data_IF_739209447769
#
_entry.id   IF_739209447769
#
_cell.length_a   1.000
_cell.length_b   1.000
_cell.length_c   1.000
_cell.angle_alpha   90.00
_cell.angle_beta   90.00
_cell.angle_gamma   90.00
#
_symmetry.space_group_name_H-M   'P 1'
#
loop_
_entity.id
_entity.type
_entity.pdbx_description
1 polymer ?
#
# COMPACT_ATOMS: atom_id res chain seq x y z
N UNK A 1 31.98 54.48 -3.75
CA UNK A 1 30.80 54.36 -3.61
C UNK A 1 30.13 53.55 -4.65
N UNK A 2 29.44 52.59 -4.92
CA UNK A 2 28.42 51.59 -3.95
C UNK A 2 27.49 51.94 -5.33
N UNK A 3 26.57 51.29 -5.83
CA UNK A 3 26.60 49.48 -5.58
C UNK A 3 25.87 49.05 -7.29
N UNK A 4 26.07 48.56 -8.59
CA UNK A 4 25.82 46.95 -7.89
C UNK A 4 23.96 47.17 -7.75
N UNK A 5 23.66 46.72 -9.22
CA UNK A 5 23.03 45.63 -10.13
C UNK A 5 21.97 44.84 -8.83
N UNK A 6 20.78 45.04 -9.24
CA UNK A 6 20.10 43.97 -8.86
C UNK A 6 19.23 43.77 -9.98
N UNK A 7 19.42 42.78 -10.89
CA UNK A 7 18.43 41.85 -12.27
C UNK A 7 17.85 40.78 -11.72
N UNK A 8 16.81 41.24 -11.00
CA UNK A 8 16.28 40.30 -11.03
C UNK A 8 15.28 39.55 -11.84
N UNK A 9 16.01 38.47 -12.31
CA UNK A 9 15.47 37.48 -13.04
C UNK A 9 14.44 36.33 -12.93
N UNK A 10 13.09 36.85 -13.09
CA UNK A 10 12.01 35.85 -13.21
C UNK A 10 12.51 34.67 -13.26
N UNK A 11 12.74 33.65 -13.05
CA UNK A 11 13.02 32.00 -13.31
C UNK A 11 11.44 31.54 -12.77
N UNK A 12 10.73 31.92 -14.13
CA UNK A 12 9.35 31.18 -14.50
C UNK A 12 9.71 29.83 -15.03
N UNK A 13 9.28 28.51 -13.98
CA UNK A 13 9.63 27.22 -14.46
C UNK A 13 8.49 26.50 -15.54
N UNK A 14 9.38 26.51 -16.73
CA UNK A 14 8.32 26.10 -17.49
C UNK A 14 8.53 24.27 -17.26
N UNK A 15 7.03 23.68 -16.86
CA UNK A 15 7.01 22.34 -16.82
C UNK A 15 6.81 22.19 -18.84
N UNK A 16 7.44 21.81 -19.09
CA UNK A 16 7.60 21.52 -20.61
C UNK A 16 6.52 19.81 -20.42
N UNK A 17 5.49 20.00 -20.00
CA UNK A 17 4.26 19.11 -20.80
C UNK A 17 4.18 19.21 -22.08
N UNK A 18 4.70 18.21 -22.90
CA UNK A 18 4.81 17.96 -24.02
C UNK A 18 3.56 17.02 -24.76
N UNK A 19 2.61 18.10 -24.89
CA UNK A 19 1.08 17.94 -25.49
C UNK A 19 0.86 17.39 -26.53
N UNK A 20 1.41 16.14 -26.99
CA UNK A 20 1.30 15.26 -28.35
C UNK A 20 0.00 15.44 -28.33
N UNK A 21 -0.82 16.36 -29.35
CA UNK A 21 -2.05 15.99 -29.86
C UNK A 21 -2.07 14.67 -30.82
N UNK A 22 -2.46 13.73 -30.15
CA UNK A 22 -3.03 12.27 -30.90
C UNK A 22 -4.74 12.51 -30.99
N UNK A 23 -5.51 13.00 -32.32
CA UNK A 23 -6.99 13.08 -32.05
C UNK A 23 -7.08 11.46 -33.03
N UNK A 24 -7.49 10.72 -31.45
CA UNK A 24 -8.16 9.79 -32.13
C UNK A 24 -8.92 9.40 -30.79
N UNK A 25 -10.53 9.20 -31.28
CA UNK A 25 -11.90 9.08 -30.47
C UNK A 25 -11.56 7.99 -29.97
N UNK A 26 -11.71 7.02 -28.88
CA UNK A 26 -11.57 5.65 -28.58
C UNK A 26 -11.48 5.22 -26.81
N UNK A 27 -12.29 5.17 -25.72
CA UNK A 27 -11.66 4.96 -24.60
C UNK A 27 -11.03 5.82 -23.77
N UNK A 28 -11.27 6.84 -23.29
CA UNK A 28 -10.38 7.54 -22.32
C UNK A 28 -10.06 6.06 -21.12
N UNK A 29 -9.04 5.52 -21.42
CA UNK A 29 -7.98 4.96 -20.61
C UNK A 29 -7.60 6.29 -19.75
N UNK A 30 -7.97 7.02 -18.61
CA UNK A 30 -7.72 7.51 -17.91
C UNK A 30 -6.26 6.89 -16.82
N UNK A 31 -5.45 7.66 -18.29
CA UNK A 31 -4.24 7.65 -17.17
C UNK A 31 -3.48 8.08 -16.05
N UNK A 32 -3.48 7.88 -15.05
CA UNK A 32 -3.54 8.73 -13.68
C UNK A 32 -1.77 9.24 -13.63
N UNK A 33 -1.98 10.35 -13.55
CA UNK A 33 -0.58 11.36 -13.54
C UNK A 33 0.43 11.00 -12.69
N UNK A 34 1.80 10.96 -13.13
CA UNK A 34 2.64 10.77 -12.37
C UNK A 34 2.51 11.03 -10.54
N UNK A 35 2.01 12.46 -10.32
CA UNK A 35 1.95 12.77 -8.92
C UNK A 35 0.26 12.11 -8.45
N UNK A 36 -0.66 11.72 -9.17
CA UNK A 36 -2.02 10.65 -8.41
C UNK A 36 -1.74 9.32 -8.50
N UNK A 37 -0.38 8.55 -8.62
CA UNK A 37 0.07 7.57 -8.82
C UNK A 37 1.08 7.59 -7.46
N UNK A 38 1.71 8.90 -7.21
CA UNK A 38 2.42 8.96 -5.76
C UNK A 38 1.85 9.06 -4.60
N UNK A 39 0.60 9.86 -4.98
CA UNK A 39 -0.10 10.01 -3.56
C UNK A 39 -1.03 8.34 -3.46
N UNK A 40 -1.75 7.70 -4.14
CA UNK A 40 -2.40 6.92 -4.51
C UNK A 40 -1.65 5.48 -3.53
N UNK A 41 0.17 5.90 -3.80
CA UNK A 41 0.95 5.05 -2.99
C UNK A 41 1.14 5.18 -1.83
N UNK A 42 1.24 6.65 -1.57
CA UNK A 42 1.70 7.22 -0.11
C UNK A 42 0.26 6.40 0.71
N UNK A 43 -1.25 6.70 0.41
CA UNK A 43 -2.09 6.10 1.05
C UNK A 43 -2.32 4.89 1.29
N UNK A 44 -2.26 3.93 0.24
CA UNK A 44 -1.94 2.28 0.00
C UNK A 44 -0.74 2.15 1.23
N UNK A 45 0.00 2.55 1.06
CA UNK A 45 1.65 2.60 1.74
C UNK A 45 1.12 2.91 3.74
N UNK A 46 0.52 3.75 3.69
CA UNK A 46 0.19 4.02 5.07
C UNK A 46 -0.86 3.25 5.99
N UNK A 47 -1.83 3.09 5.42
CA UNK A 47 -2.85 2.25 5.01
C UNK A 47 -2.69 0.96 5.82
N UNK A 48 -1.98 0.14 5.26
CA UNK A 48 -0.83 -1.18 5.48
C UNK A 48 -0.49 -1.62 6.57
N UNK A 49 0.45 -0.26 6.76
CA UNK A 49 1.22 -0.18 7.74
C UNK A 49 0.75 -0.18 9.13
N UNK A 50 -0.59 0.29 9.48
CA UNK A 50 -1.25 0.61 10.29
C UNK A 50 -2.40 -0.17 10.16
N UNK A 51 -2.74 -0.97 9.82
CA UNK A 51 -3.66 -2.07 9.74
C UNK A 51 -3.07 -3.10 10.29
N UNK A 52 -4.13 -3.76 11.11
CA UNK A 52 -3.73 -5.05 11.81
C UNK A 52 -3.79 -6.25 11.39
N UNK A 53 -4.54 -6.46 9.95
CA UNK A 53 -4.46 -6.94 9.29
C UNK A 53 -3.97 -7.00 7.90
N UNK A 54 -4.25 -7.49 7.04
CA UNK A 54 -3.69 -8.19 5.59
C UNK A 54 -4.88 -7.32 5.02
N UNK A 55 -4.81 -6.67 4.12
CA UNK A 55 -5.44 -5.23 2.99
C UNK A 55 -5.43 -6.22 1.62
N UNK A 56 -6.48 -5.49 1.41
CA UNK A 56 -6.48 -6.11 -0.69
C UNK A 56 -5.22 -5.46 -1.61
N UNK A 57 -4.47 -6.13 -2.22
CA UNK A 57 -3.58 -6.13 -2.76
C UNK A 57 -3.70 -4.84 -3.44
N UNK A 58 -2.88 -3.89 -4.19
CA UNK A 58 -3.10 -2.60 -5.07
C UNK A 58 -1.60 -2.63 -5.80
N UNK A 59 -1.42 -4.04 -6.55
CA UNK A 59 -0.41 -4.09 -7.05
C UNK A 59 0.43 -3.28 -8.63
N UNK A 60 -1.31 -2.81 -8.87
CA UNK A 60 -1.32 -2.27 -10.23
C UNK A 60 -0.95 -0.88 -9.60
N UNK A 61 -0.76 -0.24 -8.89
CA UNK A 61 -0.38 1.14 -8.42
C UNK A 61 1.07 0.55 -8.05
N UNK A 62 2.01 -0.46 -7.89
CA UNK A 62 3.30 -0.57 -7.29
C UNK A 62 3.81 -0.75 -8.83
N UNK A 63 3.41 -1.75 -9.25
CA UNK A 63 3.60 -1.47 -10.97
C UNK A 63 3.51 -0.26 -11.64
N UNK A 64 2.66 0.56 -11.50
CA UNK A 64 2.86 1.84 -11.87
C UNK A 64 4.02 2.23 -11.04
N UNK A 65 4.21 2.92 -10.14
CA UNK A 65 5.46 3.54 -9.61
C UNK A 65 6.54 2.77 -9.92
N UNK A 66 7.06 1.76 -10.36
CA UNK A 66 8.23 1.01 -10.95
C UNK A 66 8.21 1.15 -12.55
N UNK A 67 7.45 2.04 -13.14
CA UNK A 67 6.99 2.63 -14.54
C UNK A 67 7.86 3.37 -14.35
N UNK A 68 6.71 4.60 -13.54
CA UNK A 68 7.82 6.07 -13.20
C UNK A 68 8.76 6.12 -12.42
N UNK A 69 9.43 5.10 -11.80
CA UNK A 69 10.84 4.46 -10.93
C UNK A 69 12.03 4.67 -12.36
N UNK A 70 11.40 3.94 -13.05
CA UNK A 70 12.30 3.69 -14.45
C UNK A 70 12.49 4.82 -15.11
N UNK A 71 11.56 5.47 -15.25
CA UNK A 71 11.47 6.75 -16.45
C UNK A 71 12.74 7.98 -15.46
N UNK A 72 12.32 7.97 -14.35
CA UNK A 72 13.23 8.68 -13.85
C UNK A 72 14.79 8.59 -13.43
N UNK A 73 15.01 7.18 -13.41
CA UNK A 73 16.55 6.57 -13.36
C UNK A 73 17.07 7.15 -14.75
N UNK A 74 16.19 6.81 -15.89
CA UNK A 74 16.70 7.32 -17.52
C UNK A 74 17.02 8.34 -17.43
N UNK A 75 16.27 9.91 -16.92
CA UNK A 75 16.73 11.04 -16.90
C UNK A 75 18.07 11.09 -16.18
N UNK A 76 17.85 10.66 -14.45
CA UNK A 76 19.12 10.93 -13.81
C UNK A 76 20.48 10.40 -15.16
N UNK A 77 20.44 9.17 -15.46
CA UNK A 77 21.40 9.00 -16.25
C UNK A 77 22.11 9.82 -17.62
N UNK A 78 20.99 10.07 -18.33
CA UNK A 78 21.33 10.67 -19.18
C UNK A 78 22.41 12.55 -18.51
N UNK A 79 20.94 12.92 -18.00
CA UNK A 79 21.61 14.22 -16.77
C UNK A 79 23.23 13.74 -16.35
N UNK A 80 23.54 12.30 -15.87
CA UNK A 80 25.40 11.96 -15.26
C UNK A 80 25.66 12.09 -16.60
N UNK A 81 25.46 11.66 -17.78
CA UNK A 81 26.51 11.86 -18.53
C UNK A 81 26.53 13.41 -19.59
N UNK A 82 25.58 14.02 -19.61
CA UNK A 82 25.42 15.40 -20.02
C UNK A 82 26.08 16.64 -19.31
N UNK A 83 26.81 15.97 -17.89
CA UNK A 83 27.22 16.68 -17.08
C UNK A 83 28.43 16.01 -16.35
N UNK A 84 29.26 15.23 -17.31
CA UNK A 84 30.14 14.20 -16.90
C UNK A 84 31.77 15.02 -16.66
N UNK A 85 31.57 16.44 -17.30
CA UNK A 85 32.86 17.18 -16.91
C UNK A 85 32.20 18.24 -16.82
N UNK A 86 31.18 18.65 -16.21
CA UNK A 86 30.73 19.96 -15.55
C UNK A 86 30.64 19.53 -14.43
N UNK A 87 30.16 20.58 -13.33
CA UNK A 87 29.38 20.42 -12.21
C UNK A 87 27.96 20.51 -12.18
N UNK A 88 27.52 18.95 -11.62
CA UNK A 88 26.08 18.48 -11.47
C UNK A 88 25.33 19.67 -10.92
N UNK A 89 23.73 19.74 -11.90
CA UNK A 89 22.93 21.02 -10.97
C UNK A 89 22.35 19.97 -9.94
N UNK A 90 21.98 21.03 -8.70
CA UNK A 90 21.54 20.81 -7.78
C UNK A 90 20.08 19.40 -7.76
N UNK A 91 19.24 19.67 -8.68
CA UNK A 91 18.50 18.75 -9.66
C UNK A 91 19.11 17.45 -9.70
N UNK A 92 19.78 17.29 -10.05
CA UNK A 92 20.63 15.63 -10.34
C UNK A 92 20.79 15.49 -8.46
N UNK A 93 21.19 15.92 -7.48
CA UNK A 93 20.86 15.28 -6.01
C UNK A 93 19.68 14.92 -5.56
N UNK A 94 18.38 15.84 -6.02
CA UNK A 94 16.65 16.19 -5.51
C UNK A 94 16.77 14.75 -6.03
N UNK A 95 16.57 14.95 -7.73
CA UNK A 95 15.99 13.60 -8.58
C UNK A 95 16.51 12.38 -7.44
N UNK A 96 18.06 12.17 -7.80
CA UNK A 96 18.53 10.79 -6.71
C UNK A 96 17.37 10.39 -5.00
N UNK A 97 17.59 11.39 -4.47
CA UNK A 97 17.09 11.73 -3.45
C UNK A 97 15.67 11.10 -3.39
N UNK A 98 14.99 11.38 -4.37
CA UNK A 98 13.68 11.21 -4.21
C UNK A 98 13.32 9.71 -4.88
N UNK A 99 14.15 9.32 -5.66
CA UNK A 99 14.04 7.99 -6.03
C UNK A 99 14.80 6.46 -4.75
N UNK A 100 15.05 7.01 -3.88
CA UNK A 100 15.22 6.59 -3.02
C UNK A 100 14.19 6.54 -1.34
N UNK A 101 13.67 7.84 -1.67
CA UNK A 101 12.47 7.98 -1.03
C UNK A 101 11.40 7.25 -1.41
N UNK A 102 11.22 7.05 -2.58
CA UNK A 102 10.01 6.11 -3.39
C UNK A 102 10.04 4.34 -3.20
N UNK A 103 11.80 4.64 -3.48
CA UNK A 103 12.49 3.29 -3.11
C UNK A 103 12.06 2.40 -1.93
N UNK A 104 12.36 3.10 -0.68
CA UNK A 104 11.61 2.71 0.49
C UNK A 104 10.51 2.54 0.76
N UNK A 105 9.85 3.38 0.23
CA UNK A 105 8.27 3.29 0.37
C UNK A 105 7.65 2.07 -0.34
N UNK A 106 7.87 1.57 -1.33
CA UNK A 106 7.19 0.51 -1.96
C UNK A 106 8.22 -1.03 -1.07
N UNK A 107 9.26 -0.61 -0.69
CA UNK A 107 9.91 -1.98 -0.42
C UNK A 107 9.31 -1.85 1.10
N UNK A 108 8.88 -0.71 1.80
CA UNK A 108 8.57 -0.90 3.34
C UNK A 108 6.69 -1.25 3.62
N UNK A 109 6.11 -1.19 2.04
CA UNK A 109 4.58 -1.61 1.59
C UNK A 109 4.95 -3.31 1.68
N UNK A 110 6.14 -3.58 0.44
CA UNK A 110 5.74 -5.25 0.37
C UNK A 110 6.03 -5.80 1.40
N UNK A 111 7.05 -5.08 2.48
CA UNK A 111 7.84 -6.36 3.22
C UNK A 111 6.49 -6.07 4.73
N UNK A 112 5.48 -5.19 5.03
CA UNK A 112 4.86 -4.97 5.70
C UNK A 112 3.82 -6.55 5.46
N UNK A 113 3.45 -6.36 3.99
CA UNK A 113 2.62 -7.33 3.29
C UNK A 113 3.08 -8.89 3.78
N UNK A 114 4.46 -9.13 3.63
CA UNK A 114 4.76 -10.32 3.28
C UNK A 114 4.90 -11.15 5.29
N UNK A 115 5.26 -9.79 5.88
CA UNK A 115 5.16 -10.21 7.08
C UNK A 115 3.82 -10.81 7.86
N UNK A 116 2.97 -9.98 7.59
CA UNK A 116 1.55 -9.99 8.10
C UNK A 116 1.03 -11.51 7.50
N UNK A 117 1.41 -12.09 6.06
CA UNK A 117 0.81 -13.29 5.51
C UNK A 117 1.77 -14.33 6.32
N UNK A 118 3.65 -14.31 6.73
CA UNK A 118 4.25 -14.85 7.22
C UNK A 118 3.74 -15.02 8.43
N UNK A 119 2.83 -14.35 9.77
CA UNK A 119 2.54 -14.13 10.39
C UNK A 119 1.38 -15.65 10.85
N UNK A 120 0.12 -15.41 9.50
CA UNK A 120 -0.21 -16.35 9.49
C UNK A 120 -0.73 -17.19 7.63
N UNK A 121 -0.12 -17.94 7.40
CA UNK A 121 0.04 -18.01 6.25
C UNK A 121 -1.09 -18.61 5.58
N UNK A 122 -1.63 -19.80 6.33
CA UNK A 122 -2.56 -20.64 6.00
C UNK A 122 -3.99 -20.29 6.11
N UNK A 123 -4.29 -19.18 7.16
CA UNK A 123 -5.57 -18.42 7.15
C UNK A 123 -5.53 -17.36 6.02
N UNK A 124 -4.65 -16.71 5.38
CA UNK A 124 -4.60 -15.68 4.38
C UNK A 124 -4.66 -16.41 2.91
N UNK A 125 -4.02 -17.78 3.16
CA UNK A 125 -4.17 -18.57 1.46
C UNK A 125 -5.74 -18.99 1.47
N UNK A 126 -6.19 -19.36 2.63
CA UNK A 126 -8.07 -19.70 2.88
C UNK A 126 -8.76 -18.67 2.12
N UNK A 127 -8.31 -17.28 3.08
CA UNK A 127 -9.57 -15.72 2.77
C UNK A 127 -8.99 -16.12 1.12
N UNK A 128 -7.80 -15.97 0.78
CA UNK A 128 -7.36 -15.26 -0.90
C UNK A 128 -8.32 -15.93 -1.55
N UNK A 129 -8.20 -17.35 -1.25
CA UNK A 129 -8.80 -18.70 -2.01
C UNK A 129 -10.59 -18.50 -2.20
N UNK A 130 -10.86 -18.28 -0.73
CA UNK A 130 -12.56 -17.65 -0.79
C UNK A 130 -12.86 -16.75 -2.06
N UNK A 131 -12.40 -15.75 -1.75
CA UNK A 131 -12.50 -14.64 -2.47
C UNK A 131 -12.76 -14.89 -3.86
N UNK A 132 -11.48 -15.27 -4.45
CA UNK A 132 -11.23 -15.53 -6.04
C UNK A 132 -12.13 -16.55 -6.10
N UNK A 133 -12.50 -17.64 -5.04
CA UNK A 133 -13.99 -18.52 -5.51
C UNK A 133 -14.99 -17.72 -6.04
N UNK A 134 -15.53 -16.49 -5.16
CA UNK A 134 -16.58 -16.16 -5.03
C UNK A 134 -16.84 -15.16 -5.87
N UNK A 135 -15.68 -14.65 -6.95
CA UNK A 135 -15.17 -13.46 -7.37
C UNK A 135 -15.17 -12.22 -7.30
N UNK A 136 -14.69 -12.13 -5.96
CA UNK A 136 -14.70 -10.88 -5.07
C UNK A 136 -12.68 -10.28 -5.69
N UNK A 137 -12.68 -9.14 -4.92
CA UNK A 137 -11.46 -8.49 -5.09
C UNK A 137 -10.06 -9.65 -4.72
N UNK A 138 -8.81 -9.87 -4.75
CA UNK A 138 -7.93 -10.45 -5.08
C UNK A 138 -7.15 -10.02 -3.47
N UNK A 139 -7.28 -10.59 -2.32
CA UNK A 139 -6.26 -10.38 -1.17
C UNK A 139 -5.21 -10.06 -1.20
N UNK A 140 -4.44 -11.19 -2.32
CA UNK A 140 -2.96 -11.17 -2.28
C UNK A 140 -2.82 -11.60 -4.09
N UNK A 141 -1.42 -10.82 -4.87
CA UNK A 141 -0.82 -10.75 -6.01
C UNK A 141 -0.21 -12.34 -6.01
N UNK A 142 -0.41 -12.63 -7.32
CA UNK A 142 0.19 -13.87 -7.24
C UNK A 142 1.44 -13.89 -7.23
N UNK A 143 2.60 -13.12 -6.92
CA UNK A 143 3.31 -12.98 -6.81
C UNK A 143 3.39 -13.27 -4.97
N UNK A 144 2.83 -13.04 -4.30
CA UNK A 144 3.04 -13.21 -3.17
C UNK A 144 1.58 -14.41 -2.68
N UNK A 145 0.91 -15.06 -2.89
CA UNK A 145 0.55 -16.34 -3.48
C UNK A 145 1.10 -17.08 -3.47
N UNK A 146 2.51 -17.24 -4.18
CA UNK A 146 3.67 -18.44 -4.92
C UNK A 146 4.81 -17.96 -3.53
N UNK A 147 4.49 -17.11 -2.74
CA UNK A 147 5.46 -16.63 -1.72
C UNK A 147 5.15 -17.54 -1.05
N UNK A 148 3.87 -17.37 -0.32
CA UNK A 148 2.81 -17.86 0.31
C UNK A 148 2.83 -19.38 0.55
N UNK A 149 2.70 -19.91 -0.43
CA UNK A 149 2.97 -21.33 -0.76
C UNK A 149 4.16 -22.01 -0.22
N UNK A 150 5.10 -21.31 -0.70
CA UNK A 150 6.55 -21.84 -0.33
C UNK A 150 7.36 -21.56 0.53
N UNK A 151 6.81 -20.42 1.50
CA UNK A 151 7.00 -20.61 3.36
C UNK A 151 5.79 -21.21 3.77
N UNK A 152 4.26 -21.69 3.40
CA UNK A 152 3.77 -23.10 3.95
C UNK A 152 4.80 -24.33 3.86
N UNK A 153 5.16 -24.40 2.75
CA UNK A 153 5.60 -25.88 2.40
C UNK A 153 7.16 -26.35 2.83
N UNK A 154 7.96 -25.11 3.12
CA UNK A 154 9.08 -25.06 3.69
C UNK A 154 8.71 -24.64 5.55
N UNK A 155 7.95 -24.35 5.83
CA UNK A 155 8.01 -24.45 7.42
C UNK A 155 7.23 -25.60 7.92
N UNK A 156 6.32 -25.98 7.12
CA UNK A 156 5.81 -27.32 7.53
C UNK A 156 6.97 -28.55 7.41
N UNK A 157 7.66 -28.51 5.96
CA UNK A 157 8.75 -29.92 6.17
C UNK A 157 9.66 -29.85 7.03
N UNK A 158 10.30 -28.37 7.54
CA UNK A 158 11.47 -28.14 8.73
C UNK A 158 10.65 -28.75 9.79
N UNK A 159 9.03 -28.84 10.23
CA UNK A 159 8.50 -28.65 11.79
C UNK A 159 8.19 -30.25 11.56
N UNK A 160 7.77 -31.04 10.58
CA UNK A 160 7.83 -32.06 10.37
C UNK A 160 9.34 -33.03 10.86
N UNK A 161 10.26 -32.53 10.01
CA UNK A 161 11.75 -33.35 10.05
C UNK A 161 12.13 -33.39 12.07
N UNK A 162 11.85 -32.00 11.90
CA UNK A 162 12.36 -31.60 13.47
C UNK A 162 11.64 -31.86 14.63
N UNK A 163 10.61 -31.87 14.63
CA UNK A 163 9.69 -32.09 15.98
C UNK A 163 8.54 -32.80 15.87
N UNK A 164 7.80 -33.00 14.69
CA UNK A 164 6.21 -33.52 14.64
C UNK A 164 6.59 -34.91 14.35
N UNK A 165 7.21 -35.62 13.79
CA UNK A 165 7.43 -36.84 13.48
C UNK A 165 7.98 -37.43 14.96
N UNK A 166 8.61 -37.08 15.70
CA UNK A 166 8.78 -37.52 17.22
C UNK A 166 7.38 -37.49 17.64
N UNK A 167 6.29 -35.90 17.65
CA UNK A 167 5.38 -36.42 18.65
C UNK A 167 4.13 -37.40 18.31
N UNK A 168 3.75 -37.79 19.13
CA UNK A 168 2.36 -39.08 19.47
C UNK A 168 0.88 -38.66 19.03
N UNK A 169 -0.12 -39.04 18.27
CA UNK A 169 -1.47 -38.71 18.26
C UNK A 169 -1.56 -37.44 17.80
N UNK A 170 -2.58 -36.97 18.25
CA UNK A 170 -2.99 -35.70 17.97
C UNK A 170 -2.02 -34.19 17.96
N UNK A 171 -0.73 -33.96 18.80
CA UNK A 171 0.03 -33.40 18.72
C UNK A 171 1.43 -33.67 17.46
N UNK A 172 1.14 -34.76 16.92
CA UNK A 172 1.35 -35.30 15.35
C UNK A 172 1.40 -34.43 14.13
N UNK A 173 0.19 -33.49 14.15
CA UNK A 173 -0.34 -32.82 13.51
C UNK A 173 0.19 -31.10 14.18
N UNK A 174 0.48 -29.92 12.87
CA UNK A 174 0.71 -28.58 13.09
C UNK A 174 -0.71 -27.85 13.63
N UNK A 175 -0.57 -27.41 14.81
CA UNK A 175 -1.63 -26.66 14.93
C UNK A 175 -2.12 -25.38 14.37
N UNK A 176 -3.27 -25.08 13.87
CA UNK A 176 -3.75 -23.81 13.20
C UNK A 176 -4.22 -22.73 14.18
N UNK A 177 -3.45 -21.73 14.83
CA UNK A 177 -4.22 -20.84 15.42
C UNK A 177 -4.89 -20.09 14.81
N UNK A 178 -5.98 -19.61 14.93
CA UNK A 178 -7.25 -18.65 14.93
C UNK A 178 -6.85 -17.24 14.59
N UNK A 179 -6.37 -16.32 13.75
CA UNK A 179 -6.00 -14.83 13.35
C UNK A 179 -7.19 -14.42 14.19
N UNK A 180 -7.30 -13.43 15.27
CA UNK A 180 -8.33 -12.62 16.00
C UNK A 180 -8.35 -11.22 15.78
N UNK A 181 -8.41 -10.53 14.67
CA UNK A 181 -8.04 -9.23 14.22
C UNK A 181 -9.25 -8.27 14.98
N UNK A 182 -10.36 -8.58 14.69
CA UNK A 182 -11.43 -8.20 15.41
C UNK A 182 -11.20 -7.59 16.63
N UNK A 183 -10.30 -8.11 17.70
CA UNK A 183 -10.07 -7.29 19.21
C UNK A 183 -9.43 -5.79 18.88
N UNK A 184 -8.67 -5.90 17.54
CA UNK A 184 -7.95 -4.36 17.37
C UNK A 184 -8.47 -2.81 17.48
N UNK A 185 -8.18 -1.88 17.72
CA UNK A 185 -8.76 -0.55 17.68
C UNK A 185 -7.48 0.20 16.78
N UNK A 186 -8.33 0.72 15.93
CA UNK A 186 -7.50 1.81 14.77
C UNK A 186 -8.17 3.13 15.07
N UNK A 187 -7.03 3.99 14.93
CA UNK A 187 -7.19 5.46 14.59
C UNK A 187 -7.67 5.38 13.34
N UNK A 188 -9.12 6.61 12.46
CA UNK A 188 -9.61 6.31 11.44
C UNK A 188 -9.88 7.86 11.31
N UNK A 189 -9.51 8.35 10.00
CA UNK A 189 -9.98 9.67 9.36
C UNK A 189 -11.28 9.29 8.23
N UNK A 190 -12.28 10.17 8.59
CA UNK A 190 -13.36 10.00 7.27
C UNK A 190 -12.66 10.70 6.15
N UNK A 191 -12.81 10.43 5.27
CA UNK A 191 -12.14 10.95 4.06
C UNK A 191 -13.78 11.31 2.93
N UNK A 192 -14.27 10.69 2.91
CA UNK A 192 -15.22 10.93 1.83
C UNK A 192 -16.78 10.85 2.75
N UNK A 193 -17.42 11.76 2.35
CA UNK A 193 -18.73 12.31 2.26
C UNK A 193 -20.24 11.37 2.28
N UNK A 194 -19.56 10.12 1.88
CA UNK A 194 -20.27 8.71 1.84
C UNK A 194 -20.67 8.11 2.52
N UNK A 195 -19.38 8.20 4.05
CA UNK A 195 -19.81 7.92 5.53
C UNK A 195 -20.37 8.83 6.16
N UNK A 196 -21.73 8.68 6.52
CA UNK A 196 -22.63 8.95 7.63
C UNK A 196 -22.46 8.53 8.69
N UNK A 197 -22.43 7.47 9.00
CA UNK A 197 -22.73 6.92 10.31
C UNK A 197 -21.87 5.12 10.37
N UNK A 198 -21.09 4.91 11.37
CA UNK A 198 -20.80 3.70 11.82
C UNK A 198 -21.53 2.79 12.71
N UNK A 199 -21.85 1.26 12.11
CA UNK A 199 -22.34 0.77 12.80
C UNK A 199 -21.22 0.15 14.06
N UNK A 200 -21.43 -0.23 15.45
CA UNK A 200 -20.56 -0.30 16.21
C UNK A 200 -20.90 -1.56 17.19
N UNK A 201 -20.60 -2.72 17.44
CA UNK A 201 -21.05 -3.53 18.10
C UNK A 201 -21.47 -3.16 19.89
N UNK A 202 -22.89 -2.91 20.23
CA UNK A 202 -23.15 -2.58 21.45
C UNK A 202 -22.56 -3.62 22.64
N UNK A 203 -21.56 -3.44 23.32
CA UNK A 203 -20.75 -4.26 24.16
C UNK A 203 -22.25 -4.16 25.88
N UNK A 204 -22.58 -3.19 25.77
CA UNK A 204 -23.88 -3.35 26.82
C UNK A 204 -24.92 -4.43 26.52
N UNK A 205 -25.27 -4.99 25.70
CA UNK A 205 -26.02 -5.93 24.99
C UNK A 205 -25.90 -6.39 24.05
N UNK A 206 -25.50 -7.42 23.99
CA UNK A 206 -24.90 -8.98 23.14
C UNK A 206 -26.09 -8.71 22.22
N UNK A 207 -25.21 -8.65 20.78
CA UNK A 207 -26.18 -8.75 19.77
C UNK A 207 -26.80 -7.36 18.63
N UNK A 208 -27.07 -6.33 19.68
CA UNK A 208 -27.69 -4.83 19.59
C UNK A 208 -25.77 -3.69 19.01
N UNK A 209 -26.73 -2.77 17.78
CA UNK A 209 -25.80 -2.17 16.92
C UNK A 209 -25.75 -0.99 17.18
N UNK A 210 -24.86 -0.09 17.34
CA UNK A 210 -25.14 1.33 18.03
C UNK A 210 -24.55 1.75 16.37
N UNK A 211 -25.56 2.74 15.93
CA UNK A 211 -25.18 3.92 15.36
C UNK A 211 -24.34 5.31 15.23
N UNK A 212 -23.19 5.22 14.95
CA UNK A 212 -22.29 6.12 15.14
C UNK A 212 -22.13 7.50 14.20
N UNK A 213 -22.51 8.35 14.55
CA UNK A 213 -22.66 9.47 13.04
C UNK A 213 -21.34 10.55 13.16
N UNK A 214 -21.02 10.36 11.86
CA UNK A 214 -19.49 10.95 11.37
C UNK A 214 -19.37 11.98 10.74
N UNK A 215 -18.72 12.91 10.71
CA UNK A 215 -18.04 13.80 9.39
C UNK A 215 -17.18 13.97 8.75
N UNK A 216 -17.30 14.38 7.84
CA UNK A 216 -16.04 14.29 6.94
C UNK A 216 -14.59 14.76 7.97
N UNK A 217 -13.51 14.48 7.37
CA UNK A 217 -12.23 15.34 8.37
C UNK A 217 -11.74 14.75 9.86
N UNK A 218 -13.58 14.25 10.31
CA UNK A 218 -13.27 13.55 11.78
C UNK A 218 -12.55 12.75 12.36
N UNK A 219 -11.97 12.81 13.22
CA UNK A 219 -11.07 11.60 13.30
C UNK A 219 -11.44 10.61 14.51
N UNK A 220 -11.91 9.25 14.50
CA UNK A 220 -12.37 8.37 15.38
C UNK A 220 -11.18 7.46 16.33
N UNK A 221 -11.39 6.99 17.26
CA UNK A 221 -11.29 5.11 17.54
C UNK A 221 -11.90 4.15 16.94
N UNK A 222 -12.04 3.37 16.67
CA UNK A 222 -12.97 2.30 16.42
C UNK A 222 -12.34 0.77 16.37
N UNK A 223 -13.13 -0.04 16.28
CA UNK A 223 -12.83 -1.14 16.37
C UNK A 223 -12.58 -2.34 14.73
N UNK A 224 -11.59 -2.24 14.59
CA UNK A 224 -11.25 -2.80 13.05
C UNK A 224 -12.41 -3.51 12.60
N UNK A 225 -13.18 -4.40 13.34
CA UNK A 225 -13.92 -5.17 12.66
C UNK A 225 -15.10 -4.03 11.78
N UNK A 226 -15.01 -2.92 12.25
CA UNK A 226 -15.97 -1.93 11.73
C UNK A 226 -15.51 -1.61 10.60
N UNK A 227 -14.21 -0.80 10.26
CA UNK A 227 -13.48 -0.08 9.54
C UNK A 227 -13.20 -0.74 8.25
N UNK A 228 -12.96 -2.36 8.44
CA UNK A 228 -12.43 -2.88 7.54
C UNK A 228 -12.97 -2.41 5.87
N UNK A 229 -13.71 -2.59 5.73
CA UNK A 229 -14.45 -2.76 4.51
C UNK A 229 -14.32 -1.01 3.47
N UNK A 230 -14.32 -0.16 5.05
CA UNK A 230 -14.50 1.34 4.51
C UNK A 230 -13.38 1.57 4.59
N UNK A 231 -11.54 1.18 4.57
CA UNK A 231 -10.26 0.81 4.48
C UNK A 231 -10.29 0.34 2.76
N UNK A 232 -10.83 -0.86 2.62
CA UNK A 232 -10.49 -1.36 1.38
C UNK A 232 -11.13 -0.17 0.25
N UNK A 233 -12.46 0.47 0.67
CA UNK A 233 -12.86 0.83 -0.50
C UNK A 233 -12.29 2.13 -0.48
N UNK A 234 -11.68 2.91 0.26
CA UNK A 234 -10.98 3.68 0.98
C UNK A 234 -11.87 4.99 1.32
N UNK A 235 -12.83 5.04 1.68
CA UNK A 235 -13.73 6.17 1.87
C UNK A 235 -12.88 6.41 3.50
N UNK A 236 -12.17 5.65 4.43
CA UNK A 236 -11.67 6.11 5.37
C UNK A 236 -10.13 5.44 5.14
N UNK A 237 -9.48 6.44 6.29
CA UNK A 237 -7.80 6.26 6.16
C UNK A 237 -7.60 6.60 7.53
N UNK A 238 -6.56 5.45 7.49
CA UNK A 238 -5.70 4.93 9.26
C UNK A 238 -4.82 6.00 9.08
N UNK A 239 -4.56 6.23 10.70
CA UNK A 239 -3.77 7.36 11.20
C UNK A 239 -2.67 7.40 12.20
#
# INVERSE_FOLDING_TARGET
>A
MENEAESTSDYQYILDTEETEDTQEGVQNEHMTCNEIIETMIKIWHNQLLAPDLLIHRYEVVDAIFEVLEQEKEKINQMSAEYERKPKPVQFALRKMEILRIQYMVKSYVNKRLQLIEENPLHYLNMDTKLRTEGEEELMDNRERNHCKKFIDLYDSHLESEVLSDLKGPFSSKPVAPKKPECARVIVKVVDESVKHFEIPDYSMPGANLFYDVEVNSIHALPWSVVYDFVNTGTVDLM
#
